data_IF_536303205881
#
_entry.id   IF_536303205881
#
_cell.length_a   1.000
_cell.length_b   1.000
_cell.length_c   1.000
_cell.angle_alpha   90.00
_cell.angle_beta   90.00
_cell.angle_gamma   90.00
#
_symmetry.space_group_name_H-M   'P 1'
#
loop_
_entity.id
_entity.type
_entity.pdbx_description
1 polymer ?
#
# COMPACT_ATOMS: atom_id res chain seq x y z
N UNK A 1 2.63 -26.87 60.91
CA UNK A 1 2.95 -26.89 59.54
C UNK A 1 2.12 -26.36 58.83
N UNK A 2 2.85 -24.93 58.10
CA UNK A 2 2.19 -24.24 57.37
C UNK A 2 1.60 -24.46 55.98
N UNK A 3 0.56 -24.40 55.37
CA UNK A 3 -0.28 -24.84 53.98
C UNK A 3 -0.08 -23.34 53.23
N UNK A 4 1.07 -23.25 52.35
CA UNK A 4 1.03 -22.70 51.34
C UNK A 4 0.39 -22.61 50.27
N UNK A 5 -0.66 -21.47 49.87
CA UNK A 5 -1.32 -21.41 48.70
C UNK A 5 -1.04 -20.59 47.74
N UNK A 6 -0.65 -21.29 46.43
CA UNK A 6 -0.32 -20.28 45.29
C UNK A 6 -1.24 -19.67 44.73
N UNK A 7 -1.34 -18.47 44.25
CA UNK A 7 -2.22 -17.56 43.41
C UNK A 7 -1.16 -17.37 41.79
N UNK A 8 -2.19 -18.54 40.78
CA UNK A 8 -1.15 -18.23 39.86
C UNK A 8 -1.61 -17.20 39.11
N UNK A 9 -1.19 -15.87 38.56
CA UNK A 9 -1.19 -14.92 38.05
C UNK A 9 -1.33 -15.40 36.59
N UNK A 10 -2.40 -15.55 36.29
CA UNK A 10 -2.21 -15.63 34.74
C UNK A 10 -2.38 -14.60 33.94
N UNK A 11 -1.23 -14.20 33.42
CA UNK A 11 -1.11 -12.84 32.70
C UNK A 11 -1.47 -12.84 30.69
N UNK A 12 -2.40 -12.50 30.98
CA UNK A 12 -3.10 -13.05 29.52
C UNK A 12 -2.31 -12.26 28.63
N UNK A 13 -1.20 -12.51 28.01
CA UNK A 13 -0.47 -12.28 26.87
C UNK A 13 -1.38 -11.73 25.96
N UNK A 14 -1.91 -10.57 25.37
CA UNK A 14 -2.46 -9.94 24.10
C UNK A 14 -1.19 -10.22 23.07
N UNK A 15 -1.74 -11.45 22.43
CA UNK A 15 -1.06 -11.26 21.13
C UNK A 15 -1.45 -9.81 20.45
N UNK A 16 -0.45 -9.06 19.99
CA UNK A 16 -1.04 -8.11 19.32
C UNK A 16 -0.53 -8.84 18.03
N UNK A 17 -1.62 -9.05 17.15
CA UNK A 17 -1.62 -9.56 15.61
C UNK A 17 -0.96 -8.75 15.15
N UNK A 18 0.16 -9.10 14.54
CA UNK A 18 0.96 -8.15 13.30
C UNK A 18 0.08 -7.28 12.63
N UNK A 19 -0.59 -7.06 12.96
CA UNK A 19 -1.64 -5.96 11.86
C UNK A 19 -0.97 -5.33 10.53
N UNK A 20 -1.58 -6.56 9.81
CA UNK A 20 -1.00 -6.42 8.31
C UNK A 20 -1.07 -5.59 7.91
N UNK A 21 0.11 -4.51 7.58
CA UNK A 21 0.46 -3.76 7.18
C UNK A 21 -0.31 -3.35 5.68
N UNK A 22 -1.18 -3.01 5.07
CA UNK A 22 -1.92 -3.39 4.08
C UNK A 22 -0.77 -2.38 2.81
N UNK A 23 -0.21 -1.33 3.34
CA UNK A 23 0.89 -1.23 2.52
C UNK A 23 2.38 -0.72 3.40
N UNK A 24 3.21 -1.62 3.90
CA UNK A 24 4.62 -1.22 4.15
C UNK A 24 4.30 -0.68 5.71
N UNK A 25 4.14 0.45 5.76
CA UNK A 25 3.82 0.74 7.50
C UNK A 25 2.83 1.62 7.41
N UNK A 26 1.97 1.61 6.91
CA UNK A 26 0.50 2.47 6.78
C UNK A 26 -0.83 0.88 6.52
N UNK A 27 -2.48 1.44 6.95
CA UNK A 27 -3.02 0.43 6.85
C UNK A 27 -4.05 1.18 6.07
N UNK A 28 -5.18 0.95 5.85
CA UNK A 28 -6.27 1.28 4.60
C UNK A 28 -7.38 1.89 5.85
N UNK A 29 -7.71 2.65 5.63
CA UNK A 29 -8.49 3.88 6.21
C UNK A 29 -7.58 4.55 7.42
N UNK A 30 -6.65 4.52 7.07
CA UNK A 30 -5.40 5.58 7.99
C UNK A 30 -5.66 7.07 8.36
N UNK A 31 -5.97 7.93 8.83
CA UNK A 31 -6.57 9.35 8.46
C UNK A 31 -4.79 10.44 7.87
N UNK A 32 -4.66 10.93 7.77
CA UNK A 32 -3.41 11.87 7.10
C UNK A 32 -2.52 11.90 8.56
N UNK A 33 -2.85 11.96 9.77
CA UNK A 33 -2.00 12.42 10.90
C UNK A 33 -1.49 11.01 11.21
N UNK A 34 -2.29 9.98 10.84
CA UNK A 34 -1.99 8.19 11.53
C UNK A 34 -1.42 7.86 10.24
N UNK A 35 -1.57 8.21 9.16
CA UNK A 35 0.07 7.55 8.33
C UNK A 35 1.38 8.79 8.41
N UNK A 36 0.98 9.79 8.55
CA UNK A 36 2.58 10.58 8.54
C UNK A 36 3.24 10.01 10.03
N UNK A 37 2.27 9.91 11.08
CA UNK A 37 2.85 8.83 12.57
C UNK A 37 3.36 7.86 12.16
N UNK A 38 2.85 7.13 11.30
CA UNK A 38 3.01 5.61 11.06
C UNK A 38 4.79 5.80 9.87
N UNK A 39 4.42 6.56 9.05
CA UNK A 39 5.70 7.37 8.35
C UNK A 39 7.09 7.55 9.21
N UNK A 40 6.63 8.02 9.97
CA UNK A 40 7.98 8.85 11.06
C UNK A 40 8.20 7.76 11.99
N UNK A 41 7.32 6.93 12.49
CA UNK A 41 8.19 5.44 13.06
C UNK A 41 8.80 4.63 12.23
N UNK A 42 8.67 4.46 11.15
CA UNK A 42 9.49 4.15 9.88
C UNK A 42 10.37 4.43 9.65
N UNK A 43 10.86 5.77 10.10
CA UNK A 43 12.08 6.32 9.46
C UNK A 43 11.92 6.87 8.24
N UNK A 44 10.70 7.55 7.90
CA UNK A 44 10.09 7.82 6.26
C UNK A 44 10.10 9.50 6.81
N UNK A 45 10.27 10.37 5.88
CA UNK A 45 9.64 11.53 5.57
C UNK A 45 8.63 12.11 4.90
N UNK A 46 7.47 12.04 4.85
CA UNK A 46 6.47 12.89 3.83
C UNK A 46 6.21 14.17 3.90
N UNK A 47 5.67 14.58 2.72
CA UNK A 47 6.02 15.85 2.60
C UNK A 47 3.87 15.96 2.39
N UNK A 48 3.56 16.98 3.40
CA UNK A 48 2.54 17.23 3.60
C UNK A 48 1.87 17.91 1.65
N UNK A 49 0.80 17.68 1.52
CA UNK A 49 0.00 17.98 0.59
C UNK A 49 -1.18 17.92 0.47
N UNK A 50 -1.78 18.89 -0.36
CA UNK A 50 -3.29 19.59 -0.48
C UNK A 50 -3.90 19.34 -1.49
N UNK A 51 -3.25 18.72 -3.13
CA UNK A 51 -3.76 18.64 -4.11
C UNK A 51 -5.38 17.97 -4.57
N UNK A 52 -6.19 18.46 -4.58
CA UNK A 52 -7.55 17.91 -5.10
C UNK A 52 -7.56 17.30 -6.52
N UNK A 53 -7.85 15.64 -6.21
CA UNK A 53 -8.49 15.21 -7.16
C UNK A 53 -9.69 14.96 -7.73
N UNK A 54 -9.90 14.27 -8.56
CA UNK A 54 -11.84 14.24 -8.98
C UNK A 54 -12.47 13.87 -8.18
N UNK A 55 -12.17 12.59 -6.78
CA UNK A 55 -12.70 11.97 -6.25
C UNK A 55 -11.71 11.89 -4.59
N UNK A 56 -10.61 12.27 -5.17
CA UNK A 56 -9.89 12.22 -4.04
C UNK A 56 -8.82 13.49 -3.52
N UNK A 57 -8.11 12.97 -2.39
CA UNK A 57 -7.33 13.78 -2.09
C UNK A 57 -5.82 13.32 -1.83
N UNK A 58 -4.63 14.43 -2.49
CA UNK A 58 -3.33 13.89 -2.75
C UNK A 58 -2.87 14.39 -1.02
N UNK A 59 -3.10 13.59 -0.24
CA UNK A 59 -2.47 14.27 1.15
C UNK A 59 -1.01 13.89 1.57
N UNK A 60 -0.79 13.33 0.97
CA UNK A 60 0.81 12.92 0.94
C UNK A 60 2.10 12.70 -0.21
N UNK A 61 3.09 13.78 -0.07
CA UNK A 61 3.89 12.59 -0.63
C UNK A 61 5.53 12.22 -0.42
N UNK A 62 6.30 10.92 -0.47
CA UNK A 62 7.32 10.50 -0.31
C UNK A 62 7.70 9.67 -1.25
N UNK A 63 9.32 9.55 -0.74
CA UNK A 63 9.98 8.56 -1.51
C UNK A 63 10.09 6.83 -0.96
N UNK A 64 10.02 6.10 -1.70
CA UNK A 64 10.05 4.89 -1.61
C UNK A 64 11.27 3.98 -2.36
N UNK A 65 12.01 3.03 -1.95
CA UNK A 65 13.28 2.36 -2.80
C UNK A 65 12.48 1.33 -3.11
N UNK A 66 12.93 0.71 -4.43
CA UNK A 66 12.48 -0.03 -4.80
C UNK A 66 13.80 -1.14 -5.95
N UNK A 67 13.76 -1.91 -6.08
CA UNK A 67 14.35 -2.73 -7.05
C UNK A 67 14.89 -1.72 -8.44
N UNK A 68 15.67 -1.22 -8.58
CA UNK A 68 15.59 -0.36 -9.73
C UNK A 68 16.07 1.32 -9.47
N UNK A 69 15.70 1.74 -7.71
CA UNK A 69 15.85 2.82 -8.01
C UNK A 69 14.92 3.64 -6.62
N UNK A 70 14.76 5.38 -6.26
CA UNK A 70 13.50 5.33 -5.56
C UNK A 70 12.24 5.53 -6.68
N UNK A 71 11.38 5.45 -6.23
CA UNK A 71 10.26 6.33 -6.84
C UNK A 71 9.06 7.20 -5.79
N UNK A 72 8.33 8.08 -6.36
CA UNK A 72 7.95 9.19 -5.67
C UNK A 72 6.81 8.43 -5.30
N UNK A 73 5.97 8.45 -3.84
CA UNK A 73 5.30 7.63 -3.11
C UNK A 73 4.02 8.52 -2.92
N UNK A 74 3.06 8.21 -3.07
CA UNK A 74 1.69 9.12 -3.45
C UNK A 74 0.79 8.64 -2.62
N UNK A 75 0.29 9.39 -1.27
CA UNK A 75 -1.28 8.71 -0.49
C UNK A 75 -2.46 9.70 -0.87
N UNK A 76 -3.56 8.86 -1.06
CA UNK A 76 -4.67 9.57 -1.53
C UNK A 76 -5.75 9.24 -0.96
N UNK A 77 -6.42 10.31 -0.07
CA UNK A 77 -7.31 9.87 0.72
C UNK A 77 -8.81 10.44 0.13
N UNK A 78 -9.65 9.51 0.51
CA UNK A 78 -11.32 9.61 0.45
C UNK A 78 -11.87 9.47 1.56
N UNK A 79 -12.86 10.33 1.95
CA UNK A 79 -13.49 11.21 3.38
C UNK A 79 -12.37 11.22 4.40
N UNK A 80 -10.66 11.76 4.37
CA UNK A 80 -9.77 11.80 5.08
C UNK A 80 -9.45 10.43 5.52
N UNK A 81 -9.65 9.45 4.82
CA UNK A 81 -9.32 7.90 5.55
C UNK A 81 -8.84 7.63 3.64
N UNK A 82 -7.29 6.86 4.10
CA UNK A 82 -6.26 6.49 3.43
C UNK A 82 -7.06 5.22 2.27
N UNK A 83 -6.95 5.05 1.15
CA UNK A 83 -7.58 4.44 -0.06
C UNK A 83 -6.17 3.64 -0.94
N UNK A 84 -5.26 4.55 -1.06
CA UNK A 84 -4.34 4.59 -2.07
C UNK A 84 -3.32 4.64 -1.90
N UNK A 85 -2.05 3.87 -2.32
CA UNK A 85 -0.76 4.57 -2.29
C UNK A 85 -0.03 4.28 -3.70
N UNK A 86 -0.09 5.35 -4.35
CA UNK A 86 0.54 5.34 -5.26
C UNK A 86 2.26 5.02 -5.88
N UNK A 87 2.85 4.12 -6.91
CA UNK A 87 4.30 4.72 -7.22
C UNK A 87 4.47 4.79 -8.38
N UNK A 88 5.01 6.78 -8.50
CA UNK A 88 5.43 6.45 -10.05
C UNK A 88 6.74 6.30 -10.06
N UNK A 89 7.08 5.69 -11.57
CA UNK A 89 8.38 5.53 -12.09
C UNK A 89 8.22 6.33 -13.39
N UNK A 90 9.68 7.27 -13.46
CA UNK A 90 9.72 7.60 -14.77
C UNK A 90 11.12 7.42 -15.51
N UNK A 91 11.81 6.04 -15.43
CA UNK A 91 12.18 5.53 -16.44
C UNK A 91 12.09 4.37 -16.55
N UNK A 92 12.60 3.93 -17.98
CA UNK A 92 11.59 2.67 -18.29
C UNK A 92 12.35 1.77 -17.89
N UNK A 93 13.68 1.37 -17.63
CA UNK A 93 14.70 -0.14 -17.03
C UNK A 93 13.61 -0.23 -15.44
N UNK A 94 13.90 1.09 -14.63
CA UNK A 94 13.09 0.78 -13.46
C UNK A 94 11.52 0.16 -13.80
N UNK A 95 10.71 0.96 -14.52
CA UNK A 95 9.52 0.29 -14.85
C UNK A 95 9.12 -1.50 -15.15
N UNK A 96 10.49 -1.57 -15.69
CA UNK A 96 10.26 -3.20 -16.55
C UNK A 96 10.83 -3.34 -15.23
N UNK A 97 12.00 -3.81 -14.73
CA UNK A 97 12.24 -4.05 -12.91
C UNK A 97 10.92 -4.51 -12.45
N UNK A 98 10.23 -3.05 -11.98
CA UNK A 98 9.10 -3.38 -11.11
C UNK A 98 8.31 -4.77 -12.13
N UNK A 99 7.94 -4.13 -13.31
CA UNK A 99 6.74 -5.13 -13.89
C UNK A 99 7.48 -6.56 -13.66
N UNK A 100 8.54 -7.19 -13.52
CA UNK A 100 9.40 -8.15 -13.20
C UNK A 100 8.76 -8.87 -12.13
N UNK A 101 9.09 -8.33 -10.95
CA UNK A 101 9.12 -8.19 -9.34
C UNK A 101 7.75 -8.37 -9.11
N UNK A 102 6.96 -7.88 -9.69
CA UNK A 102 5.45 -8.14 -9.63
C UNK A 102 4.70 -9.05 -9.63
N UNK A 103 5.39 -9.92 -11.17
CA UNK A 103 5.14 -11.06 -11.60
C UNK A 103 5.80 -12.13 -10.81
N UNK A 104 6.97 -12.04 -10.17
CA UNK A 104 7.88 -12.88 -9.23
C UNK A 104 7.18 -12.75 -7.76
N UNK A 105 6.47 -11.64 -7.25
CA UNK A 105 5.79 -11.79 -5.97
C UNK A 105 4.22 -12.55 -5.98
N UNK A 106 3.32 -11.82 -6.78
CA UNK A 106 2.45 -12.30 -6.96
C UNK A 106 1.89 -12.82 -8.29
N UNK A 107 3.10 -13.76 -8.90
CA UNK A 107 2.61 -14.60 -9.92
C UNK A 107 1.69 -13.83 -11.89
N UNK A 108 1.12 -14.71 -12.24
CA UNK A 108 0.11 -14.55 -13.21
C UNK A 108 -0.89 -13.27 -13.08
N UNK A 109 -0.81 -12.05 -13.65
CA UNK A 109 -1.79 -11.08 -13.70
C UNK A 109 -3.09 -11.38 -13.21
N UNK A 110 -4.33 -10.82 -12.54
CA UNK A 110 -5.26 -11.59 -12.73
C UNK A 110 -6.35 -10.76 -13.57
N UNK A 111 -5.73 -9.96 -14.28
CA UNK A 111 -6.27 -9.06 -15.77
C UNK A 111 -5.02 -8.65 -16.32
N UNK A 112 -5.17 -8.42 -17.38
CA UNK A 112 -4.07 -7.82 -18.30
C UNK A 112 -5.07 -6.64 -19.21
N UNK A 113 -4.75 -5.76 -19.62
CA UNK A 113 -5.08 -4.67 -20.54
C UNK A 113 -4.49 -4.24 -21.20
N UNK A 114 -4.27 -4.26 -22.91
CA UNK A 114 -3.29 -3.74 -23.89
C UNK A 114 -4.13 -2.05 -24.06
N UNK A 115 -3.92 -0.95 -24.03
CA UNK A 115 -4.32 0.13 -24.52
C UNK A 115 -3.24 0.61 -25.47
N UNK A 116 -3.56 1.82 -26.18
CA UNK A 116 -2.85 2.21 -27.47
C UNK A 116 -1.67 2.44 -27.21
N UNK A 117 -2.12 3.80 -25.93
CA UNK A 117 -0.30 4.00 -25.30
C UNK A 117 0.50 3.56 -23.96
N UNK A 118 -0.33 2.31 -23.01
CA UNK A 118 -0.18 1.70 -22.20
C UNK A 118 -1.05 0.25 -22.19
N UNK A 119 0.15 -0.37 -21.20
CA UNK A 119 -0.32 -1.61 -20.32
C UNK A 119 -0.93 -1.96 -18.61
N UNK A 120 -2.01 -1.65 -18.83
CA UNK A 120 -2.60 -2.17 -17.00
C UNK A 120 -2.53 -3.93 -16.90
N UNK A 121 -1.97 -4.11 -15.36
CA UNK A 121 -2.11 -5.34 -15.47
C UNK A 121 -2.81 -4.92 -13.87
N UNK A 122 -3.67 -6.01 -13.42
CA UNK A 122 -4.17 -6.32 -12.22
C UNK A 122 -3.62 -7.55 -11.14
N UNK A 123 -3.28 -7.82 -10.10
CA UNK A 123 -2.89 -8.66 -9.22
C UNK A 123 -4.12 -8.61 -8.02
N UNK A 124 -4.68 -9.53 -7.25
CA UNK A 124 -5.27 -9.41 -6.08
C UNK A 124 -4.68 -10.38 -5.12
N UNK A 125 -4.04 -9.56 -4.54
CA UNK A 125 -3.05 -10.41 -3.20
C UNK A 125 -3.83 -9.97 -1.59
N UNK A 126 -4.70 -11.42 -1.90
CA UNK A 126 -5.67 -11.54 -1.06
C UNK A 126 -5.07 -12.14 0.35
N UNK A 127 -3.72 -12.36 0.33
CA UNK A 127 -3.22 -12.45 1.84
C UNK A 127 -2.96 -11.01 2.42
N UNK A 128 -2.51 -10.19 1.63
CA UNK A 128 -2.95 -8.90 2.48
C UNK A 128 -4.04 -8.11 2.39
N UNK A 129 -4.98 -8.61 1.42
CA UNK A 129 -6.07 -7.82 1.14
C UNK A 129 -5.80 -6.50 0.27
N UNK A 130 -5.13 -6.62 -0.61
CA UNK A 130 -4.44 -5.71 -1.55
C UNK A 130 -4.83 -5.87 -2.84
N UNK A 131 -5.46 -4.81 -4.01
CA UNK A 131 -5.58 -4.73 -5.23
C UNK A 131 -4.43 -4.29 -5.57
N UNK A 132 -3.59 -5.10 -6.45
CA UNK A 132 -2.23 -4.12 -6.98
C UNK A 132 -2.45 -3.69 -8.15
N UNK A 133 -2.61 -2.74 -8.83
CA UNK A 133 -2.79 -2.19 -9.87
C UNK A 133 -1.08 -1.87 -10.69
N UNK A 134 -0.85 -2.25 -11.95
CA UNK A 134 0.57 -1.56 -12.44
C UNK A 134 0.27 -1.50 -13.71
N UNK A 135 0.51 -0.14 -14.23
CA UNK A 135 0.74 0.89 -15.45
C UNK A 135 1.41 0.86 -16.28
N UNK A 136 1.96 0.51 -17.45
CA UNK A 136 3.37 1.45 -17.70
C UNK A 136 2.80 1.68 -19.41
N UNK A 137 3.73 2.96 -19.39
CA UNK A 137 2.92 4.23 -20.40
C UNK A 137 4.40 3.92 -21.36
N UNK A 138 4.66 3.36 -22.18
CA UNK A 138 6.01 3.47 -22.61
C UNK A 138 7.02 3.87 -22.11
N UNK A 139 7.62 4.75 -21.66
CA UNK A 139 9.01 5.36 -21.15
C UNK A 139 8.94 4.79 -19.25
N UNK A 140 7.21 5.59 -18.54
CA UNK A 140 7.14 5.59 -17.35
C UNK A 140 5.84 4.76 -16.91
N UNK A 141 5.85 4.42 -15.55
CA UNK A 141 4.89 3.65 -14.83
C UNK A 141 4.23 4.09 -13.66
N UNK A 142 3.15 3.44 -13.48
CA UNK A 142 2.28 3.70 -12.02
C UNK A 142 1.99 2.79 -10.87
N UNK A 143 2.43 2.57 -9.90
CA UNK A 143 2.09 1.23 -9.45
C UNK A 143 1.20 1.68 -8.42
N UNK A 144 -0.04 1.15 -7.98
CA UNK A 144 -1.22 1.60 -7.10
C UNK A 144 -1.42 0.22 -6.10
N UNK A 145 -1.44 0.44 -4.74
CA UNK A 145 -2.05 -0.60 -3.65
C UNK A 145 -3.08 0.22 -2.98
N UNK A 146 -4.34 -0.93 -3.29
CA UNK A 146 -5.88 -0.62 -2.80
C UNK A 146 -6.38 -1.36 -1.69
N UNK A 147 -7.09 -1.20 -1.11
CA UNK A 147 -8.12 -2.26 -0.40
C UNK A 147 -8.80 -3.08 -1.13
N UNK A 148 -8.69 -4.37 -1.12
CA UNK A 148 -9.64 -5.59 -1.76
C UNK A 148 -11.06 -4.97 -1.10
N UNK A 149 -11.95 -4.68 -0.55
CA UNK A 149 -12.70 -4.60 0.33
C UNK A 149 -13.24 -3.13 -0.56
N UNK A 150 -12.56 -2.54 -0.90
CA UNK A 150 -13.17 -1.35 -1.24
C UNK A 150 -14.17 -1.62 -2.85
N UNK A 151 -13.62 -2.70 -3.34
CA UNK A 151 -14.09 -3.12 -4.47
C UNK A 151 -15.56 -3.55 -4.67
N UNK A 152 -16.08 -3.89 -3.66
CA UNK A 152 -17.45 -4.32 -3.37
C UNK A 152 -18.73 -3.28 -3.58
N UNK A 153 -18.07 -1.64 -3.73
CA UNK A 153 -19.22 -1.22 -3.55
C UNK A 153 -19.20 -0.41 -5.31
N UNK A 154 -18.52 -1.30 -6.39
CA UNK A 154 -18.66 -0.57 -7.68
C UNK A 154 -19.14 -1.65 -8.55
N UNK A 155 -19.80 -3.29 -8.23
CA UNK A 155 -20.35 -3.81 -8.64
C UNK A 155 -21.70 -3.93 -9.00
N UNK A 156 -21.72 -3.10 -10.03
CA UNK A 156 -23.37 -3.12 -10.83
C UNK A 156 -24.23 -4.40 -11.14
#
# INVERSE_FOLDING_TARGET
MLRGTYCILIATMMVASPAKADWQYTRWGMTPSEVETAAQAAGQTLIPSNQPMATRLLGHTGTYAVSGGVMEANFYYSDNKLEEVELKGSRDGQCYVIGLGLNEKYGTPFSKTDMVVATKFIWHDQDQGNSVEFMRFSSSCYLSYRSLATRDKSGL
#
